data_IF_928206389413
#
_entry.id   IF_928206389413
#
_cell.length_a   1.000
_cell.length_b   1.000
_cell.length_c   1.000
_cell.angle_alpha   90.00
_cell.angle_beta   90.00
_cell.angle_gamma   90.00
#
_symmetry.space_group_name_H-M   'P 1'
#
loop_
_entity.id
_entity.type
_entity.pdbx_description
1 polymer ?
#
# COMPACT_ATOMS: atom_id res chain seq x y z
N UNK A 1 3.49 -20.42 16.72
CA UNK A 1 1.90 -20.96 16.78
C UNK A 1 1.75 -21.37 15.28
N UNK A 2 0.99 -22.64 15.33
CA UNK A 2 0.45 -23.28 14.10
C UNK A 2 -0.55 -22.62 13.61
N UNK A 3 -0.83 -21.64 14.11
CA UNK A 3 -1.73 -20.67 13.26
C UNK A 3 -2.36 -19.68 14.41
N UNK A 4 -2.72 -18.64 14.39
CA UNK A 4 -3.27 -17.33 15.51
C UNK A 4 -4.33 -16.97 14.56
N UNK A 5 -5.57 -17.01 15.22
CA UNK A 5 -6.82 -16.18 15.14
C UNK A 5 -7.06 -14.85 15.86
N UNK A 6 -7.00 -13.91 15.51
CA UNK A 6 -7.11 -13.07 16.43
C UNK A 6 -8.15 -11.91 16.18
N UNK A 7 -9.05 -11.01 16.49
CA UNK A 7 -9.69 -9.52 16.61
C UNK A 7 -9.29 -8.89 17.60
N UNK A 8 -9.36 -7.34 17.15
CA UNK A 8 -8.95 -6.24 18.37
C UNK A 8 -9.98 -5.28 17.72
N UNK A 9 -10.08 -4.46 18.87
CA UNK A 9 -10.19 -2.82 18.72
C UNK A 9 -10.11 -2.12 19.36
N UNK A 10 -9.43 -1.23 19.66
CA UNK A 10 -8.93 0.14 20.24
C UNK A 10 -9.09 1.63 19.89
N UNK A 11 -8.89 2.41 20.95
CA UNK A 11 -9.65 3.46 20.89
C UNK A 11 -8.94 4.23 21.57
N UNK A 12 -8.24 5.49 21.17
CA UNK A 12 -7.50 6.95 22.01
C UNK A 12 -6.32 6.57 22.69
N UNK A 13 -5.57 5.39 22.35
CA UNK A 13 -4.26 5.29 22.84
C UNK A 13 -2.97 6.10 22.51
N UNK A 14 -2.01 6.00 23.56
CA UNK A 14 -0.88 6.69 23.10
C UNK A 14 0.73 5.79 22.21
N UNK A 15 -0.14 3.84 21.75
CA UNK A 15 0.56 3.30 21.36
C UNK A 15 0.07 2.22 21.07
N UNK A 16 -0.12 1.75 19.99
CA UNK A 16 -0.57 -0.25 19.79
C UNK A 16 0.91 -0.99 19.35
N UNK A 17 1.00 -2.25 19.81
CA UNK A 17 2.08 -2.57 19.06
C UNK A 17 1.62 -4.46 18.90
N UNK A 18 1.36 -4.86 17.74
CA UNK A 18 1.48 -6.02 17.04
C UNK A 18 2.37 -6.70 17.13
N UNK A 19 2.95 -8.04 17.35
CA UNK A 19 3.77 -8.66 16.92
C UNK A 19 3.13 -10.07 16.68
N UNK A 20 3.72 -10.84 15.35
CA UNK A 20 2.94 -11.73 15.09
C UNK A 20 3.99 -13.06 14.38
N UNK A 21 4.60 -13.64 14.63
CA UNK A 21 5.25 -14.99 14.55
C UNK A 21 4.61 -16.35 14.57
N UNK A 22 4.41 -16.95 13.26
CA UNK A 22 4.07 -18.34 13.25
C UNK A 22 3.78 -18.70 12.24
N UNK A 23 3.40 -19.76 11.77
CA UNK A 23 3.00 -20.37 10.09
C UNK A 23 2.11 -19.75 9.57
N UNK A 24 0.68 -19.42 10.64
CA UNK A 24 -0.44 -18.57 9.74
C UNK A 24 -0.78 -18.10 10.90
N UNK A 25 -1.84 -16.36 10.13
CA UNK A 25 -2.06 -15.24 10.85
C UNK A 25 -2.99 -14.89 10.19
N UNK A 26 -4.40 -15.12 10.91
CA UNK A 26 -5.64 -14.03 10.88
C UNK A 26 -5.89 -13.33 11.86
N UNK A 27 -6.29 -12.11 11.09
CA UNK A 27 -6.09 -10.84 12.29
C UNK A 27 -7.14 -9.80 11.56
N UNK A 28 -7.90 -9.51 12.51
CA UNK A 28 -8.89 -8.58 12.29
C UNK A 28 -8.35 -7.11 13.01
N UNK A 29 -8.59 -6.25 12.67
CA UNK A 29 -8.01 -4.61 13.46
C UNK A 29 -9.19 -4.07 13.60
N UNK A 30 -9.33 -2.94 14.53
CA UNK A 30 -10.09 -1.75 14.58
C UNK A 30 -9.35 -0.70 15.50
N UNK A 31 -8.61 0.43 14.59
CA UNK A 31 -7.75 1.37 15.50
C UNK A 31 -8.23 2.62 15.06
N UNK A 32 -8.93 3.70 16.38
CA UNK A 32 -9.14 4.32 15.98
C UNK A 32 -8.26 5.23 16.83
N UNK A 33 -8.15 6.97 16.60
CA UNK A 33 -7.13 8.11 17.33
C UNK A 33 -6.38 7.55 18.56
N UNK A 34 -5.40 6.97 17.80
CA UNK A 34 -4.08 6.85 18.14
C UNK A 34 -2.43 7.38 18.01
N UNK A 35 -1.74 7.35 18.61
CA UNK A 35 -0.59 8.20 18.58
C UNK A 35 0.33 7.50 17.38
N UNK A 36 0.53 5.81 17.48
CA UNK A 36 1.23 5.34 17.18
C UNK A 36 0.65 3.51 17.14
N UNK A 37 0.81 3.20 15.89
CA UNK A 37 -0.12 1.78 15.75
C UNK A 37 1.28 0.83 14.78
N UNK A 38 1.51 0.33 15.01
CA UNK A 38 2.72 -1.10 14.93
C UNK A 38 2.31 -2.16 14.84
N UNK A 39 2.56 -2.74 13.60
CA UNK A 39 1.59 -3.89 13.30
C UNK A 39 3.48 -4.48 12.31
N UNK A 40 3.75 -6.12 13.27
CA UNK A 40 5.09 -6.56 12.21
C UNK A 40 4.70 -8.40 12.23
N UNK A 41 4.55 -8.60 11.14
CA UNK A 41 4.01 -9.78 10.48
C UNK A 41 5.58 -10.64 10.05
N UNK A 42 6.05 -12.08 10.79
CA UNK A 42 7.19 -12.71 10.27
C UNK A 42 6.28 -14.30 10.40
N UNK A 43 5.45 -14.49 9.20
CA UNK A 43 4.99 -15.58 9.49
C UNK A 43 4.79 -16.28 7.79
N UNK A 44 4.53 -17.71 7.42
CA UNK A 44 4.84 -18.37 6.40
C UNK A 44 3.14 -17.48 5.86
N UNK A 45 2.34 -17.42 6.46
CA UNK A 45 0.78 -17.00 5.40
C UNK A 45 0.30 -15.59 6.41
N UNK A 46 -0.15 -15.02 6.18
CA UNK A 46 -1.08 -13.47 6.40
C UNK A 46 -2.13 -13.26 6.04
N UNK A 47 -3.32 -13.70 6.71
CA UNK A 47 -4.88 -12.88 6.11
C UNK A 47 -5.31 -11.26 7.26
N UNK A 48 -4.70 -10.64 6.95
CA UNK A 48 -5.25 -9.42 7.94
C UNK A 48 -6.25 -8.37 6.95
N UNK A 49 -6.85 -8.19 7.87
CA UNK A 49 -7.88 -7.09 7.56
C UNK A 49 -7.98 -5.87 8.11
N UNK A 50 -7.34 -4.79 7.91
CA UNK A 50 -7.68 -3.38 9.06
C UNK A 50 -8.53 -2.32 9.17
N UNK A 51 -8.79 -1.61 10.19
CA UNK A 51 -9.45 -0.27 10.21
C UNK A 51 -8.44 0.49 10.25
N UNK A 52 -8.39 1.52 10.13
CA UNK A 52 -7.32 2.64 10.94
C UNK A 52 -7.91 3.93 10.80
N UNK A 53 -8.24 4.89 11.94
CA UNK A 53 -8.77 6.28 12.12
C UNK A 53 -8.23 7.17 12.55
N UNK A 54 -7.83 8.40 12.30
CA UNK A 54 -7.39 9.57 13.14
C UNK A 54 -5.95 9.37 13.87
N UNK A 55 -5.08 8.81 13.04
CA UNK A 55 -3.80 7.82 14.37
C UNK A 55 -2.79 9.25 12.72
N UNK A 56 -1.91 9.42 14.52
CA UNK A 56 -0.70 9.95 14.07
C UNK A 56 0.19 9.37 13.33
N UNK A 57 0.30 7.92 13.39
CA UNK A 57 1.48 7.45 12.36
C UNK A 57 0.88 5.91 12.97
N UNK A 58 1.30 5.15 11.14
CA UNK A 58 0.65 3.67 11.21
C UNK A 58 1.79 2.98 10.36
N UNK A 59 2.06 1.89 10.97
CA UNK A 59 3.61 1.36 10.36
C UNK A 59 3.04 -0.41 9.92
N UNK A 60 3.21 -0.92 8.84
CA UNK A 60 2.80 -1.67 8.31
C UNK A 60 4.02 -2.99 8.19
N UNK A 61 4.42 -3.71 9.00
CA UNK A 61 5.83 -4.54 7.98
C UNK A 61 5.16 -5.83 7.92
N UNK A 62 5.52 -6.84 7.14
CA UNK A 62 5.52 -8.16 6.25
C UNK A 62 6.46 -8.32 5.40
N UNK A 63 7.06 -9.61 6.31
CA UNK A 63 8.51 -10.51 6.22
C UNK A 63 7.59 -11.73 6.28
N UNK A 64 6.99 -12.20 5.09
CA UNK A 64 5.97 -13.71 5.23
C UNK A 64 6.47 -13.85 3.75
N UNK A 65 5.94 -15.56 3.59
CA UNK A 65 6.08 -16.20 2.07
C UNK A 65 4.63 -14.76 1.45
N UNK A 66 3.38 -15.32 2.03
CA UNK A 66 2.24 -14.54 1.02
C UNK A 66 1.01 -13.72 2.41
N UNK A 67 1.09 -13.11 1.19
CA UNK A 67 0.31 -11.70 2.33
C UNK A 67 -0.91 -11.44 1.61
N UNK A 68 -2.62 -11.82 2.45
CA UNK A 68 -3.79 -11.21 1.30
C UNK A 68 -3.86 -10.02 2.92
N UNK A 69 -3.82 -8.52 2.47
CA UNK A 69 -3.75 -7.88 3.00
C UNK A 69 -4.95 -6.90 2.58
N UNK A 70 -6.47 -6.46 3.30
CA UNK A 70 -7.19 -5.04 2.78
C UNK A 70 -6.85 -4.37 3.95
N UNK A 71 -7.15 -3.35 3.58
CA UNK A 71 -6.64 -1.69 4.70
C UNK A 71 -7.90 -0.94 4.39
N UNK A 72 -8.41 -0.26 5.15
CA UNK A 72 -9.01 0.78 5.40
C UNK A 72 -8.41 1.93 6.50
N UNK A 73 -8.09 3.03 5.09
CA UNK A 73 -7.38 4.02 6.07
C UNK A 73 -7.87 5.36 6.36
N UNK A 74 -8.40 6.41 7.22
CA UNK A 74 -8.93 8.13 6.89
C UNK A 74 -8.17 8.92 8.36
N UNK A 75 -7.98 9.27 7.85
CA UNK A 75 -7.05 11.19 8.44
C UNK A 75 -6.35 10.61 9.34
N UNK A 76 -5.23 9.44 8.96
CA UNK A 76 -3.47 9.45 9.64
C UNK A 76 -2.61 10.68 8.76
N UNK A 77 -2.07 10.85 10.09
CA UNK A 77 -0.97 12.09 9.59
C UNK A 77 0.33 11.40 9.13
N UNK A 78 0.39 9.92 9.11
CA UNK A 78 1.46 8.94 8.37
C UNK A 78 1.50 7.71 8.54
N UNK A 79 0.84 7.11 7.21
CA UNK A 79 0.87 5.20 6.85
C UNK A 79 1.82 5.16 6.31
N UNK A 80 2.20 4.37 6.61
CA UNK A 80 3.71 3.63 5.98
C UNK A 80 3.26 1.91 5.81
N UNK A 81 3.79 1.26 4.59
CA UNK A 81 3.96 0.01 4.50
C UNK A 81 4.85 -0.17 3.73
N UNK A 82 5.61 -1.76 4.44
CA UNK A 82 6.93 -2.18 3.84
C UNK A 82 5.94 -4.19 3.58
N UNK A 83 6.57 -4.06 2.59
CA UNK A 83 6.22 -5.72 2.15
C UNK A 83 7.57 -6.50 1.32
N UNK A 84 7.76 -7.13 2.24
CA UNK A 84 9.29 -7.86 1.87
C UNK A 84 8.68 -9.28 1.99
N UNK A 85 7.97 -9.71 0.40
CA UNK A 85 7.38 -11.26 0.65
C UNK A 85 7.42 -12.12 -0.51
N UNK A 86 6.86 -12.99 -0.53
CA UNK A 86 7.29 -14.00 -2.21
C UNK A 86 5.45 -13.66 -2.89
N UNK A 87 4.82 -13.58 -2.43
CA UNK A 87 3.56 -13.16 -2.98
C UNK A 87 2.49 -12.12 -1.81
N UNK A 88 1.99 -10.97 -2.77
CA UNK A 88 1.52 -9.99 -1.77
C UNK A 88 -0.24 -9.79 -2.67
N UNK A 89 -1.04 -10.28 -2.19
CA UNK A 89 -2.28 -9.86 -2.59
C UNK A 89 -2.58 -8.47 -1.37
N UNK A 90 -3.10 -7.31 -2.09
CA UNK A 90 -3.58 -6.29 -1.49
C UNK A 90 -4.67 -5.39 -1.76
N UNK A 91 -5.45 -5.30 -0.81
CA UNK A 91 -5.88 -4.00 -1.47
C UNK A 91 -6.65 -2.94 -0.18
N UNK A 92 -6.24 -1.90 -0.96
CA UNK A 92 -6.41 -1.02 0.60
C UNK A 92 -7.39 0.52 -0.15
N UNK A 93 -7.71 1.08 1.11
CA UNK A 93 -8.62 2.08 0.70
C UNK A 93 -8.19 3.12 1.57
N UNK A 94 -7.34 4.47 0.95
CA UNK A 94 -6.80 5.90 1.76
C UNK A 94 -7.62 7.06 1.55
N UNK A 95 -8.14 7.74 2.56
CA UNK A 95 -8.76 8.65 2.76
C UNK A 95 -8.33 9.42 3.58
N UNK A 96 -7.63 11.43 3.16
CA UNK A 96 -7.14 12.15 3.62
C UNK A 96 -6.21 12.21 4.68
N UNK A 97 -5.51 11.29 4.20
CA UNK A 97 -3.66 10.93 5.07
C UNK A 97 -2.99 12.36 3.86
N UNK A 98 -1.90 12.77 5.32
CA UNK A 98 -0.41 13.30 5.19
C UNK A 98 0.22 13.08 4.40
N UNK A 99 1.23 11.84 4.68
CA UNK A 99 1.52 10.83 3.85
C UNK A 99 1.08 9.67 3.64
N UNK A 100 1.21 9.30 2.60
CA UNK A 100 1.17 7.56 2.90
C UNK A 100 2.26 7.01 1.73
N UNK A 101 2.61 6.15 2.29
CA UNK A 101 3.82 5.48 1.52
C UNK A 101 3.88 3.78 1.17
N UNK A 102 4.05 3.04 0.30
CA UNK A 102 4.24 1.31 0.11
C UNK A 102 5.40 1.46 -0.36
N UNK A 103 6.16 0.78 -0.16
CA UNK A 103 7.25 -0.45 -0.49
C UNK A 103 7.11 -1.70 -0.47
N UNK A 104 6.83 -2.12 -1.75
CA UNK A 104 7.18 -3.70 -2.21
C UNK A 104 8.01 -4.14 -2.76
N UNK A 105 8.92 -5.30 -1.99
CA UNK A 105 10.57 -5.54 -2.19
C UNK A 105 9.66 -7.25 -2.16
N UNK A 106 8.83 -7.55 -3.45
CA UNK A 106 8.43 -8.67 -3.61
C UNK A 106 8.59 -9.45 -5.03
N UNK A 107 8.45 -10.79 -5.05
CA UNK A 107 8.59 -11.97 -6.32
C UNK A 107 7.59 -11.24 -7.09
N UNK A 108 5.72 -11.19 -6.38
CA UNK A 108 5.14 -11.21 -7.16
C UNK A 108 3.69 -9.98 -6.14
N UNK A 109 3.24 -8.98 -7.13
CA UNK A 109 2.51 -7.91 -5.91
C UNK A 109 1.12 -7.97 -7.18
N UNK A 110 0.26 -8.23 -6.56
CA UNK A 110 -1.47 -7.94 -6.82
C UNK A 110 -1.62 -7.03 -6.44
N UNK A 111 -1.74 -6.10 -5.87
CA UNK A 111 -2.30 -4.46 -5.86
C UNK A 111 -3.42 -3.71 -6.43
N UNK A 112 -4.47 -3.60 -5.75
CA UNK A 112 -5.96 -2.61 -6.30
C UNK A 112 -5.64 -1.49 -4.67
N UNK A 113 -5.65 -0.07 -5.13
CA UNK A 113 -5.42 1.20 -4.72
C UNK A 113 -6.63 1.88 -5.05
N UNK A 114 -7.24 2.36 -3.76
CA UNK A 114 -8.15 3.78 -3.81
C UNK A 114 -7.25 4.92 -2.89
N UNK A 115 -6.85 5.95 -3.04
CA UNK A 115 -6.81 7.28 -3.11
C UNK A 115 -7.25 8.10 -2.97
N UNK A 116 -7.61 8.95 -1.82
CA UNK A 116 -8.63 9.95 -1.74
C UNK A 116 -7.92 11.35 -0.80
N UNK A 117 -8.17 12.70 -1.25
CA UNK A 117 -7.76 13.84 -0.58
C UNK A 117 -6.37 13.55 0.02
N UNK A 118 -5.27 13.26 -0.35
CA UNK A 118 -3.89 13.24 0.49
C UNK A 118 -2.87 14.34 0.22
N UNK A 119 -2.29 14.17 0.81
CA UNK A 119 -1.28 15.41 0.14
C UNK A 119 0.15 14.91 -0.21
N UNK A 120 0.04 13.81 0.04
CA UNK A 120 1.04 12.82 -0.62
C UNK A 120 1.22 11.46 -0.58
N UNK A 121 1.73 10.61 -1.78
CA UNK A 121 1.00 9.18 -2.16
C UNK A 121 2.36 8.99 -2.66
N UNK A 122 3.22 7.89 -2.54
CA UNK A 122 4.97 7.08 -2.99
C UNK A 122 4.26 5.53 -2.95
N UNK A 123 4.24 5.43 -4.17
CA UNK A 123 4.76 4.02 -4.49
C UNK A 123 5.35 3.59 -4.98
N UNK A 124 6.69 2.48 -4.59
CA UNK A 124 7.47 2.12 -5.05
C UNK A 124 7.44 0.47 -4.93
N UNK A 125 7.83 -0.12 -6.25
CA UNK A 125 7.93 -1.56 -6.38
C UNK A 125 8.98 -1.95 -6.67
N UNK A 126 9.50 -3.04 -6.54
CA UNK A 126 10.82 -3.47 -6.67
C UNK A 126 10.92 -4.87 -6.78
N UNK A 127 10.07 -5.28 -7.48
CA UNK A 127 9.47 -6.70 -7.81
C UNK A 127 9.59 -7.38 -8.99
N UNK A 128 9.40 -8.71 -9.20
CA UNK A 128 9.83 -9.63 -10.87
C UNK A 128 8.18 -8.97 -11.42
N UNK A 129 7.47 -9.16 -10.95
CA UNK A 129 5.94 -8.84 -11.40
C UNK A 129 4.95 -8.10 -10.54
N UNK A 130 4.46 -7.40 -11.19
CA UNK A 130 3.21 -5.82 -10.44
C UNK A 130 1.96 -6.32 -11.25
N UNK A 131 0.99 -6.46 -11.03
CA UNK A 131 -0.20 -6.18 -11.07
C UNK A 131 -0.63 -5.22 -10.64
N UNK A 132 -1.07 -3.76 -10.96
CA UNK A 132 -1.50 -3.11 -10.01
C UNK A 132 -2.68 -2.16 -10.77
N UNK A 133 -3.47 -1.80 -10.15
CA UNK A 133 -5.12 -1.10 -10.44
C UNK A 133 -4.74 0.40 -9.28
N UNK A 134 -5.02 1.46 -9.88
CA UNK A 134 -5.17 1.96 -9.09
C UNK A 134 -6.33 3.47 -9.33
N UNK A 135 -6.75 4.09 -8.61
CA UNK A 135 -7.76 5.02 -8.33
C UNK A 135 -6.98 6.26 -7.77
N UNK A 136 -7.11 7.29 -7.71
CA UNK A 136 -6.69 8.88 -7.33
C UNK A 136 -7.46 9.65 -7.42
N UNK A 137 -8.04 10.08 -6.37
CA UNK A 137 -9.10 11.10 -6.57
C UNK A 137 -8.28 12.71 -5.93
N UNK A 138 -8.34 13.91 -5.88
CA UNK A 138 -8.03 14.79 -5.45
C UNK A 138 -6.69 15.13 -4.38
N UNK A 139 -5.57 14.72 -4.90
CA UNK A 139 -4.81 14.28 -3.81
C UNK A 139 -3.64 15.56 -4.66
N UNK A 140 -2.57 15.80 -3.72
CA UNK A 140 -1.05 16.52 -3.83
C UNK A 140 -0.06 15.58 -3.93
N UNK A 141 0.71 15.70 -4.96
CA UNK A 141 1.68 15.19 -5.32
C UNK A 141 1.56 13.20 -4.90
N UNK A 142 1.88 12.89 -6.20
CA UNK A 142 1.46 11.48 -6.32
C UNK A 142 2.95 10.96 -7.11
N UNK A 143 3.45 9.69 -6.71
CA UNK A 143 4.47 9.18 -7.16
C UNK A 143 4.74 7.40 -7.40
N UNK A 144 4.89 7.22 -8.62
CA UNK A 144 5.00 5.95 -8.89
C UNK A 144 5.94 5.25 -9.35
N UNK A 145 6.63 4.65 -8.83
CA UNK A 145 8.00 4.21 -9.43
C UNK A 145 8.12 2.82 -9.16
N UNK A 146 8.25 1.71 -10.32
CA UNK A 146 8.60 0.66 -10.66
C UNK A 146 9.89 0.41 -10.89
N UNK A 147 10.25 -0.60 -9.90
CA UNK A 147 11.80 -1.15 -10.70
C UNK A 147 11.26 -2.29 -10.63
N UNK A 148 10.93 -2.81 -11.63
CA UNK A 148 10.58 -4.28 -12.01
C UNK A 148 10.51 -5.41 -13.26
N UNK A 149 10.22 -6.51 -13.02
CA UNK A 149 11.10 -7.03 -14.65
C UNK A 149 9.44 -7.40 -15.46
N UNK A 150 8.52 -7.28 -15.06
CA UNK A 150 7.26 -6.94 -15.77
C UNK A 150 6.08 -6.35 -15.20
N UNK A 151 5.00 -5.61 -15.71
CA UNK A 151 4.08 -4.63 -14.68
C UNK A 151 3.34 -4.62 -15.79
N UNK A 152 1.92 -4.37 -15.16
CA UNK A 152 0.85 -4.49 -15.58
C UNK A 152 0.21 -3.47 -14.74
N UNK A 153 -0.10 -2.33 -15.43
CA UNK A 153 -0.85 -0.83 -14.28
C UNK A 153 -2.03 0.15 -15.16
N UNK A 154 -3.25 -0.36 -14.50
CA UNK A 154 -4.21 0.37 -14.77
C UNK A 154 -4.50 1.37 -14.01
N UNK A 155 -4.01 2.93 -14.45
CA UNK A 155 -4.43 3.79 -13.44
C UNK A 155 -6.06 4.99 -13.78
N UNK A 156 -6.58 5.27 -13.25
CA UNK A 156 -7.60 6.38 -13.24
C UNK A 156 -7.17 7.35 -11.71
N UNK A 157 -6.93 8.50 -12.53
CA UNK A 157 -6.46 9.78 -11.56
C UNK A 157 -7.22 11.04 -12.08
N UNK A 158 -8.26 11.69 -10.94
CA UNK A 158 -8.98 12.74 -11.22
C UNK A 158 -8.54 14.23 -10.12
N UNK A 159 -8.27 15.07 -10.51
CA UNK A 159 -8.44 16.55 -10.03
C UNK A 159 -7.20 16.06 -9.23
N UNK A 160 -5.99 15.61 -9.42
CA UNK A 160 -4.69 15.90 -8.77
C UNK A 160 -3.25 17.16 -8.88
N UNK A 161 -3.10 17.44 -8.04
CA UNK A 161 -1.82 18.03 -8.31
C UNK A 161 -0.09 17.87 -8.40
N UNK A 162 0.16 17.35 -9.34
CA UNK A 162 1.47 16.85 -9.55
C UNK A 162 1.20 15.56 -9.39
N UNK A 163 1.59 14.76 -10.89
CA UNK A 163 1.25 12.73 -10.74
C UNK A 163 2.52 12.30 -11.20
N UNK A 164 3.18 11.59 -10.66
CA UNK A 164 4.98 11.33 -11.68
C UNK A 164 4.90 9.82 -11.72
N UNK A 165 4.71 9.84 -12.85
CA UNK A 165 5.31 7.84 -12.94
C UNK A 165 6.59 7.59 -13.54
N UNK A 166 7.48 6.82 -13.08
CA UNK A 166 8.36 6.38 -13.29
C UNK A 166 8.62 4.83 -13.16
N UNK A 167 8.91 4.46 -14.85
CA UNK A 167 8.78 3.02 -14.80
C UNK A 167 10.64 2.43 -15.33
N UNK A 168 11.35 1.61 -14.44
CA UNK A 168 12.32 0.90 -14.95
C UNK A 168 12.26 -0.39 -15.25
N UNK A 169 11.83 -1.02 -16.58
CA UNK A 169 11.47 -2.19 -16.46
C UNK A 169 11.72 -3.06 -17.43
N UNK A 170 11.89 -4.70 -17.81
CA UNK A 170 11.78 -4.84 -18.84
C UNK A 170 10.77 -5.08 -19.45
N UNK A 171 9.45 -5.08 -18.91
CA UNK A 171 8.13 -4.79 -20.06
C UNK A 171 7.17 -4.07 -19.45
N UNK A 172 6.33 -3.13 -19.89
CA UNK A 172 5.17 -2.92 -19.18
C UNK A 172 4.02 -2.67 -20.01
N UNK A 173 2.92 -3.30 -19.25
CA UNK A 173 1.78 -2.71 -20.26
C UNK A 173 0.66 -1.76 -19.24
N UNK A 174 0.35 -0.83 -19.91
CA UNK A 174 0.09 0.70 -19.33
C UNK A 174 -1.20 1.49 -19.53
N UNK A 175 -3.00 1.54 -18.70
CA UNK A 175 -3.53 2.06 -19.38
C UNK A 175 -3.81 3.43 -18.37
N UNK A 176 -3.90 4.24 -18.35
CA UNK A 176 -4.16 5.19 -17.98
C UNK A 176 -5.25 6.20 -18.37
N UNK A 177 -5.88 6.81 -17.11
CA UNK A 177 -6.71 7.50 -17.63
C UNK A 177 -6.76 9.07 -16.82
N UNK A 178 -6.21 10.02 -17.13
CA UNK A 178 -6.56 11.50 -16.21
C UNK A 178 -7.13 12.23 -16.93
N UNK A 179 -8.23 12.88 -15.98
CA UNK A 179 -8.64 14.11 -15.77
C UNK A 179 -8.41 14.85 -14.20
N UNK A 180 -9.23 16.17 -14.57
CA UNK A 180 -8.64 17.22 -13.47
C UNK A 180 -7.25 17.48 -13.36
N UNK A 181 -6.20 17.28 -13.58
CA UNK A 181 -4.82 17.09 -12.68
C UNK A 181 -4.21 18.55 -13.22
N UNK A 182 -3.33 18.90 -12.62
CA UNK A 182 -2.25 19.80 -13.00
C UNK A 182 -1.16 19.16 -12.72
N UNK A 183 -0.39 19.07 -14.21
CA UNK A 183 0.76 18.22 -14.16
C UNK A 183 1.25 16.89 -13.58
N UNK A 184 1.12 16.47 -14.88
CA UNK A 184 1.53 14.49 -15.23
C UNK A 184 2.47 14.36 -15.66
N UNK A 185 3.60 13.78 -15.12
CA UNK A 185 5.07 13.51 -15.70
C UNK A 185 4.59 11.51 -15.72
N UNK A 186 5.25 11.59 -16.96
CA UNK A 186 5.57 10.07 -17.18
C UNK A 186 6.89 9.70 -18.08
N UNK A 187 8.00 8.68 -16.99
CA UNK A 187 9.24 8.66 -17.58
C UNK A 187 9.35 6.32 -17.74
N UNK A 188 9.63 6.48 -18.93
CA UNK A 188 9.30 5.24 -19.47
C UNK A 188 10.82 4.71 -19.44
N UNK A 189 11.54 4.01 -19.15
CA UNK A 189 12.83 3.13 -19.34
C UNK A 189 12.91 1.87 -19.07
N UNK A 190 11.91 1.09 -20.37
CA UNK A 190 11.97 -0.26 -20.14
C UNK A 190 12.73 -0.48 -21.81
N UNK A 191 12.94 -1.62 -21.52
CA UNK A 191 13.88 -2.29 -22.16
C UNK A 191 13.45 -3.38 -23.25
N UNK A 192 12.00 -3.80 -22.71
CA UNK A 192 11.32 -4.47 -24.04
C UNK A 192 9.95 -4.00 -24.80
N UNK A 193 10.36 -3.95 -25.53
CA UNK A 193 9.45 -3.02 -26.58
C UNK A 193 7.94 -4.37 -27.17
#
# INVERSE_FOLDING_TARGET
CLGVFFVDYVDGCLGVFYLFQGLGVFFVDYVDGCLGVFYLFQCLGVFFVDYVGGCLGVFYLFQCLRVFFVDYVDGCLGVFYLFQCLGVFFVDYVGGCLGVFYLFQCLRVFFVDYVGGCLGVFYLFQCLGVFFVDYVDGCLGVFYLFQCLGVFFVDYVDGCLGVFYLFQCLGVFFVDYVGGCLGVFYLFQCLGK
#
